data_IF_357697348875
#
_entry.id   IF_357697348875
#
_cell.length_a   1.000
_cell.length_b   1.000
_cell.length_c   1.000
_cell.angle_alpha   90.00
_cell.angle_beta   90.00
_cell.angle_gamma   90.00
#
_symmetry.space_group_name_H-M   'P 1'
#
loop_
_entity.id
_entity.type
_entity.pdbx_description
1 polymer ?
#
# COMPACT_ATOMS: atom_id res chain seq x y z
N UNK A 1 41.13 -28.79 16.99
CA UNK A 1 40.47 -28.60 17.82
C UNK A 1 40.12 -26.93 18.04
N UNK A 2 39.21 -26.35 17.37
CA UNK A 2 39.12 -24.73 16.94
C UNK A 2 37.65 -24.14 16.01
N UNK A 3 36.54 -25.29 16.56
CA UNK A 3 35.52 -25.42 15.97
C UNK A 3 34.16 -24.99 16.88
N UNK A 4 34.42 -25.33 18.52
CA UNK A 4 33.70 -24.80 19.15
C UNK A 4 33.51 -23.45 19.77
N UNK A 5 34.65 -22.52 19.70
CA UNK A 5 34.57 -21.27 19.88
C UNK A 5 33.57 -20.58 19.68
N UNK A 6 33.63 -21.04 17.93
CA UNK A 6 32.57 -19.51 17.31
C UNK A 6 31.28 -19.47 16.88
N UNK A 7 30.81 -20.68 17.88
CA UNK A 7 29.26 -20.89 18.26
C UNK A 7 28.88 -19.76 19.32
N UNK A 8 29.15 -20.07 20.27
CA UNK A 8 28.80 -19.64 21.63
C UNK A 8 28.86 -17.82 21.23
N UNK A 9 29.97 -17.23 20.54
CA UNK A 9 30.18 -16.13 20.10
C UNK A 9 28.96 -15.67 18.92
N UNK A 10 28.69 -16.04 18.13
CA UNK A 10 27.83 -15.90 17.35
C UNK A 10 25.87 -16.28 18.10
N UNK A 11 25.79 -17.08 19.07
CA UNK A 11 24.76 -16.75 19.93
C UNK A 11 24.27 -15.68 20.44
N UNK A 12 25.77 -15.43 21.00
CA UNK A 12 25.35 -14.01 21.52
C UNK A 12 25.15 -12.78 21.00
N UNK A 13 25.72 -12.66 20.14
CA UNK A 13 25.42 -11.77 18.79
C UNK A 13 23.71 -11.75 18.54
N UNK A 14 23.17 -12.85 18.27
CA UNK A 14 21.96 -13.02 17.70
C UNK A 14 21.05 -12.53 18.98
N UNK A 15 21.44 -12.76 20.13
CA UNK A 15 20.64 -12.85 21.76
C UNK A 15 20.19 -11.42 21.75
N UNK A 16 20.85 -10.56 21.64
CA UNK A 16 20.77 -9.24 21.70
C UNK A 16 19.60 -8.57 20.36
N UNK A 17 20.12 -8.83 19.58
CA UNK A 17 19.06 -8.58 18.63
C UNK A 17 17.17 -7.69 18.92
N UNK A 18 16.92 -9.04 19.71
CA UNK A 18 15.59 -8.77 20.13
C UNK A 18 15.49 -7.11 21.13
N UNK A 19 16.45 -7.68 22.00
CA UNK A 19 16.94 -6.32 23.11
C UNK A 19 16.85 -4.74 21.87
N UNK A 20 17.32 -5.03 21.34
CA UNK A 20 17.75 -3.93 20.37
C UNK A 20 16.58 -3.32 19.70
N UNK A 21 15.57 -4.00 19.35
CA UNK A 21 14.42 -3.87 18.67
C UNK A 21 13.57 -2.84 19.80
N UNK A 22 13.73 -3.54 21.22
CA UNK A 22 12.82 -3.13 22.02
C UNK A 22 13.11 -1.85 22.57
N UNK A 23 14.64 -1.40 22.99
CA UNK A 23 15.34 -0.36 23.55
C UNK A 23 15.78 0.50 22.45
N UNK A 24 15.97 -0.27 21.11
CA UNK A 24 16.87 1.20 20.16
C UNK A 24 18.13 1.12 20.43
N UNK A 25 18.73 0.26 21.46
CA UNK A 25 20.37 0.55 21.25
C UNK A 25 20.77 -1.35 22.06
N UNK A 26 21.49 -1.47 21.56
CA UNK A 26 22.27 -2.62 22.27
C UNK A 26 22.91 -2.67 24.08
N UNK A 27 22.22 -3.55 24.73
CA UNK A 27 22.87 -3.33 25.98
C UNK A 27 24.24 -3.48 26.13
N UNK A 28 25.30 -3.70 25.36
CA UNK A 28 26.51 -3.79 24.78
C UNK A 28 27.31 -2.30 24.76
N UNK A 29 26.42 -1.79 24.17
CA UNK A 29 26.45 -0.34 23.47
C UNK A 29 26.76 0.66 25.11
N UNK A 30 25.12 0.86 25.73
CA UNK A 30 24.86 1.18 27.18
C UNK A 30 26.06 1.47 28.22
N UNK A 31 26.11 -0.36 28.44
CA UNK A 31 27.13 -0.43 29.22
C UNK A 31 28.25 0.24 28.56
N UNK A 32 28.84 -0.11 27.98
CA UNK A 32 30.09 1.06 27.37
C UNK A 32 30.31 2.35 27.52
N UNK A 33 29.12 3.10 27.28
CA UNK A 33 28.62 4.29 27.25
C UNK A 33 28.59 4.76 28.96
N UNK A 34 28.28 3.79 29.80
CA UNK A 34 28.04 4.04 31.51
C UNK A 34 29.90 3.84 31.84
N UNK A 35 30.87 3.07 30.98
CA UNK A 35 32.08 2.82 31.19
C UNK A 35 32.88 4.18 31.26
N UNK A 36 32.84 4.73 30.03
CA UNK A 36 33.32 5.49 29.76
C UNK A 36 32.80 6.65 30.79
N UNK A 37 31.44 7.10 30.88
CA UNK A 37 31.31 8.40 31.57
C UNK A 37 31.74 8.23 33.23
N UNK A 38 31.74 7.21 33.32
CA UNK A 38 32.88 6.67 35.01
C UNK A 38 34.35 7.10 34.62
N UNK A 39 34.66 6.38 33.93
CA UNK A 39 36.36 6.70 33.49
C UNK A 39 36.76 8.00 33.21
N UNK A 40 35.81 9.06 32.96
CA UNK A 40 36.02 10.18 32.56
C UNK A 40 35.28 11.31 34.06
N UNK A 41 34.94 10.96 34.54
CA UNK A 41 34.44 11.63 35.94
C UNK A 41 35.63 10.72 36.72
N UNK A 42 36.33 9.71 36.78
CA UNK A 42 37.34 9.32 37.45
C UNK A 42 38.75 10.28 37.12
N UNK A 43 38.94 10.44 36.19
CA UNK A 43 39.85 11.10 35.61
C UNK A 43 39.76 12.61 36.10
N UNK A 44 38.84 12.99 35.73
CA UNK A 44 38.21 14.21 36.42
C UNK A 44 38.56 14.75 37.71
N UNK A 45 38.18 13.47 38.74
CA UNK A 45 37.73 13.93 40.17
C UNK A 45 39.78 14.33 40.50
N UNK A 46 40.42 12.75 39.76
CA UNK A 46 41.71 13.08 40.49
C UNK A 46 42.93 14.21 39.85
N UNK A 47 42.33 14.63 38.70
CA UNK A 47 43.08 15.74 37.97
C UNK A 47 42.15 16.89 39.01
N UNK A 48 41.38 17.20 39.76
CA UNK A 48 40.96 17.92 41.14
C UNK A 48 41.72 17.50 42.11
N UNK A 49 42.23 16.48 42.56
CA UNK A 49 42.34 16.38 44.13
C UNK A 49 43.98 16.65 43.57
N UNK A 50 44.62 16.12 42.50
CA UNK A 50 45.97 16.36 41.91
C UNK A 50 46.11 18.26 42.39
N UNK A 51 45.63 18.65 41.53
CA UNK A 51 45.89 20.42 41.75
C UNK A 51 45.33 20.79 43.10
N UNK A 52 44.55 20.49 43.50
CA UNK A 52 44.32 20.56 45.36
C UNK A 52 45.49 20.72 46.00
N UNK A 53 46.10 19.46 45.65
CA UNK A 53 47.19 18.62 46.86
C UNK A 53 48.49 19.37 46.63
N UNK A 54 48.95 19.61 45.41
CA UNK A 54 49.79 20.82 44.81
C UNK A 54 49.64 22.19 45.30
N UNK A 55 48.61 23.15 45.09
CA UNK A 55 48.59 24.25 45.99
C UNK A 55 48.23 24.41 47.16
N UNK A 56 47.73 23.36 48.09
CA UNK A 56 47.77 23.28 49.36
C UNK A 56 49.32 22.68 50.20
N UNK A 57 50.43 22.49 49.47
CA UNK A 57 51.71 21.80 49.68
C UNK A 57 52.21 22.84 49.38
N UNK A 58 52.32 23.47 48.49
CA UNK A 58 53.03 25.44 47.86
C UNK A 58 52.69 26.47 49.15
N UNK A 59 51.36 26.30 49.41
CA UNK A 59 51.13 26.97 50.43
C UNK A 59 51.53 27.07 51.90
N UNK A 60 52.14 25.45 52.66
CA UNK A 60 52.72 24.80 53.51
C UNK A 60 54.11 25.22 53.41
N UNK A 61 54.57 25.45 52.00
CA UNK A 61 56.42 25.38 52.20
C UNK A 61 56.64 26.08 50.93
N UNK A 62 56.89 27.48 51.05
CA UNK A 62 56.97 28.06 49.80
C UNK A 62 58.45 27.74 49.33
N UNK A 63 59.60 27.22 49.81
CA UNK A 63 60.57 27.12 49.09
C UNK A 63 60.99 26.20 48.16
N UNK A 64 60.42 24.91 47.96
CA UNK A 64 60.00 23.65 47.72
C UNK A 64 59.53 23.91 45.62
N UNK A 65 60.33 23.59 44.80
CA UNK A 65 60.01 23.60 43.61
C UNK A 65 59.02 22.25 43.30
N UNK A 66 58.17 23.53 42.49
CA UNK A 66 56.79 23.47 41.98
C UNK A 66 56.54 22.39 41.23
N UNK A 67 57.61 22.11 40.26
CA UNK A 67 57.18 20.88 39.33
C UNK A 67 57.76 19.69 39.78
N UNK A 68 58.72 19.66 41.18
CA UNK A 68 58.86 18.90 41.86
C UNK A 68 57.51 18.32 42.76
N UNK A 69 57.07 18.95 43.09
CA UNK A 69 55.97 18.62 43.70
C UNK A 69 54.68 18.36 42.50
N UNK A 70 54.50 18.86 41.63
CA UNK A 70 53.79 18.67 40.74
C UNK A 70 53.60 17.02 39.74
N UNK A 71 55.13 16.76 39.71
CA UNK A 71 55.64 15.34 39.13
C UNK A 71 55.53 14.38 40.23
N UNK A 72 55.58 14.77 41.80
CA UNK A 72 55.02 13.84 42.59
C UNK A 72 53.56 13.73 43.04
N UNK A 73 52.78 14.71 42.76
CA UNK A 73 51.63 14.66 42.90
C UNK A 73 51.02 13.86 42.10
N UNK A 74 51.23 13.87 40.94
CA UNK A 74 51.10 13.29 39.58
C UNK A 74 51.65 11.58 39.59
N UNK A 75 52.24 11.12 40.23
CA UNK A 75 52.62 9.90 40.69
C UNK A 75 51.55 9.20 41.29
N UNK A 76 51.60 9.73 42.51
CA UNK A 76 50.45 9.32 43.13
C UNK A 76 49.30 9.24 42.99
N UNK A 77 48.78 10.11 42.00
CA UNK A 77 47.63 10.73 41.38
C UNK A 77 47.50 9.05 40.77
N UNK A 78 48.20 8.74 39.69
CA UNK A 78 48.37 7.57 38.61
C UNK A 78 48.45 6.15 39.68
N UNK A 79 49.26 6.04 40.79
CA UNK A 79 49.12 5.09 41.60
C UNK A 79 47.49 5.00 42.32
N UNK A 80 46.95 6.11 42.62
CA UNK A 80 45.36 5.88 42.84
C UNK A 80 44.69 6.07 41.72
N UNK A 81 44.60 5.77 40.84
CA UNK A 81 43.85 5.81 39.28
C UNK A 81 43.81 4.27 39.02
N UNK A 82 45.28 3.58 39.15
CA UNK A 82 45.57 2.29 38.69
C UNK A 82 44.49 1.65 39.97
N UNK A 83 45.08 1.65 41.37
CA UNK A 83 43.98 0.66 42.52
C UNK A 83 42.80 0.98 42.22
N UNK A 84 42.03 2.36 41.53
CA UNK A 84 41.09 2.63 41.43
C UNK A 84 40.25 1.89 40.52
N UNK A 85 40.86 1.97 38.84
CA UNK A 85 40.25 1.09 38.05
C UNK A 85 40.36 -0.16 37.89
N UNK A 86 41.46 -0.89 38.59
CA UNK A 86 41.11 -2.34 39.20
C UNK A 86 39.87 -2.71 39.56
N UNK A 87 39.62 -1.90 40.68
CA UNK A 87 38.50 -1.98 41.72
C UNK A 87 37.43 -2.01 40.85
N UNK A 88 37.04 -0.94 39.95
CA UNK A 88 36.15 -0.56 38.78
C UNK A 88 35.51 -1.62 38.09
N UNK A 89 36.95 -2.24 37.25
CA UNK A 89 37.17 -3.52 36.35
C UNK A 89 36.41 -4.91 37.13
N UNK A 90 36.68 -4.91 38.72
CA UNK A 90 35.93 -5.75 39.31
C UNK A 90 34.81 -6.04 39.80
N UNK A 91 34.31 -4.50 39.63
CA UNK A 91 32.50 -4.09 40.31
C UNK A 91 31.51 -3.84 39.04
N UNK A 92 32.64 -3.48 37.65
CA UNK A 92 32.10 -3.49 36.33
C UNK A 92 31.44 -4.81 35.69
N UNK A 93 32.00 -6.10 36.53
CA UNK A 93 31.61 -7.17 35.77
C UNK A 93 30.23 -7.69 36.49
N UNK A 94 30.15 -7.23 37.73
CA UNK A 94 28.93 -7.47 38.42
C UNK A 94 27.69 -6.69 38.37
N UNK A 95 28.09 -5.56 37.58
CA UNK A 95 26.84 -4.27 37.30
C UNK A 95 26.36 -5.16 35.95
N UNK A 96 27.62 -5.28 34.98
CA UNK A 96 27.05 -5.73 33.85
C UNK A 96 26.40 -7.38 34.16
N UNK A 97 26.59 -7.98 34.39
CA UNK A 97 25.74 -9.12 35.17
C UNK A 97 24.32 -8.49 35.65
N UNK A 98 24.18 -7.67 36.18
CA UNK A 98 22.85 -7.61 37.19
C UNK A 98 22.10 -6.65 35.72
N UNK A 99 22.78 -5.74 34.96
CA UNK A 99 22.05 -4.78 34.18
C UNK A 99 21.67 -5.61 32.77
N UNK A 100 22.66 -6.06 32.49
CA UNK A 100 22.45 -6.71 30.92
C UNK A 100 21.39 -7.84 31.12
N UNK A 101 22.00 -8.65 31.98
CA UNK A 101 20.77 -9.53 32.23
C UNK A 101 19.17 -9.80 33.06
N UNK A 102 19.48 -8.69 34.09
CA UNK A 102 17.79 -8.17 34.71
C UNK A 102 16.96 -6.93 34.03
N UNK A 103 17.94 -6.18 33.32
CA UNK A 103 17.25 -4.75 33.12
C UNK A 103 17.23 -4.33 31.95
N UNK A 104 18.11 -5.25 30.62
CA UNK A 104 18.37 -4.87 29.31
C UNK A 104 17.93 -6.45 28.68
N UNK A 105 17.32 -7.29 29.47
CA UNK A 105 17.06 -8.47 28.76
C UNK A 105 16.04 -8.76 28.70
N UNK A 106 15.38 -8.94 27.63
CA UNK A 106 13.75 -9.56 27.44
C UNK A 106 13.53 -11.03 27.65
N UNK A 107 12.62 -11.31 28.53
CA UNK A 107 12.48 -12.76 28.70
C UNK A 107 12.01 -13.51 27.49
N UNK A 108 12.84 -15.10 27.45
CA UNK A 108 12.48 -15.50 26.22
C UNK A 108 10.71 -16.04 25.98
N UNK A 109 10.08 -15.84 26.96
CA UNK A 109 8.39 -16.38 26.75
C UNK A 109 7.45 -14.71 26.60
N UNK A 110 8.37 -13.58 26.34
CA UNK A 110 7.46 -12.10 26.23
C UNK A 110 7.54 -11.90 24.52
N UNK A 111 6.71 -11.68 24.07
CA UNK A 111 6.73 -11.30 22.62
C UNK A 111 6.18 -9.56 22.72
N UNK A 112 7.25 -8.76 21.96
CA UNK A 112 7.12 -7.62 22.02
C UNK A 112 5.47 -7.14 21.07
N UNK A 113 5.51 -5.62 21.59
CA UNK A 113 3.50 -5.57 20.74
C UNK A 113 3.73 -5.34 19.09
N UNK A 114 4.99 -5.35 18.76
CA UNK A 114 5.33 -5.08 17.33
C UNK A 114 5.53 -6.78 16.97
N UNK A 115 5.71 -7.46 17.68
CA UNK A 115 5.48 -8.98 17.15
C UNK A 115 4.26 -10.09 17.40
N UNK A 116 3.32 -8.68 18.08
CA UNK A 116 1.51 -9.47 18.46
C UNK A 116 1.31 -10.52 16.73
N UNK A 117 1.29 -9.85 15.31
CA UNK A 117 1.04 -10.04 14.42
C UNK A 117 1.76 -11.69 13.89
N UNK A 118 3.06 -11.91 14.61
CA UNK A 118 3.63 -13.34 14.03
C UNK A 118 2.76 -14.01 15.48
N UNK A 119 2.37 -13.71 16.62
CA UNK A 119 2.10 -14.68 17.33
C UNK A 119 1.15 -15.86 16.61
N UNK A 120 0.27 -15.44 15.78
CA UNK A 120 -0.07 -17.08 14.44
C UNK A 120 0.81 -16.72 13.41
N UNK A 121 1.06 -17.74 13.13
CA UNK A 121 1.54 -18.12 11.98
C UNK A 121 0.32 -18.14 10.78
N UNK A 122 0.28 -16.76 9.93
CA UNK A 122 -0.57 -16.02 9.07
C UNK A 122 -0.84 -16.71 7.46
N UNK A 123 0.81 -18.18 7.59
CA UNK A 123 0.47 -18.61 6.21
C UNK A 123 -0.59 -19.17 5.38
N UNK A 124 -1.94 -19.75 6.08
CA UNK A 124 -2.84 -19.93 5.84
C UNK A 124 -3.89 -18.58 5.63
N UNK A 125 -3.81 -18.13 6.11
CA UNK A 125 -4.57 -16.55 6.21
C UNK A 125 -4.07 -15.63 4.51
N UNK A 126 -2.88 -15.58 4.40
CA UNK A 126 -1.99 -15.03 3.32
C UNK A 126 -2.60 -15.67 2.38
N UNK A 127 -2.32 -16.96 1.89
CA UNK A 127 -2.55 -17.48 0.76
C UNK A 127 -4.30 -17.34 0.64
N UNK A 128 -5.12 -17.48 1.63
CA UNK A 128 -6.29 -17.09 1.52
C UNK A 128 -6.50 -15.98 0.76
N UNK A 129 -6.21 -14.94 1.24
CA UNK A 129 -6.65 -13.61 1.22
C UNK A 129 -5.55 -12.93 -0.42
N UNK A 130 -4.45 -13.60 -0.48
CA UNK A 130 -4.14 -13.73 -1.98
C UNK A 130 -5.11 -13.93 -2.79
N UNK A 131 -5.36 -15.69 -3.10
CA UNK A 131 -6.34 -15.65 -3.64
C UNK A 131 -7.43 -15.03 -3.72
N UNK A 132 -8.01 -15.01 -2.49
CA UNK A 132 -9.31 -13.92 -2.46
C UNK A 132 -9.23 -12.13 -3.26
N UNK A 133 -8.17 -11.96 -3.10
CA UNK A 133 -7.55 -11.15 -3.78
C UNK A 133 -7.81 -11.19 -5.50
N UNK A 134 -6.99 -12.29 -6.12
CA UNK A 134 -7.13 -12.64 -7.37
C UNK A 134 -8.41 -13.37 -8.53
N UNK A 135 -9.00 -13.64 -7.26
CA UNK A 135 -10.60 -13.64 -7.80
C UNK A 135 -11.13 -12.56 -8.21
N UNK A 136 -10.97 -11.32 -7.07
CA UNK A 136 -11.54 -10.32 -6.89
C UNK A 136 -11.17 -9.23 -8.33
N UNK A 137 -10.07 -9.52 -8.31
CA UNK A 137 -9.28 -8.43 -10.01
C UNK A 137 -9.95 -9.24 -11.16
N UNK A 138 -10.10 -10.78 -11.49
CA UNK A 138 -10.68 -11.12 -12.15
C UNK A 138 -12.21 -10.92 -12.35
N UNK A 139 -13.19 -10.88 -11.64
CA UNK A 139 -14.14 -10.40 -11.70
C UNK A 139 -14.49 -8.97 -11.73
N UNK A 140 -13.59 -7.86 -11.42
CA UNK A 140 -13.67 -6.74 -11.84
C UNK A 140 -13.39 -6.47 -12.99
N UNK A 141 -12.24 -7.20 -13.73
CA UNK A 141 -12.21 -7.00 -14.85
C UNK A 141 -13.36 -7.37 -15.88
N UNK A 142 -14.06 -8.31 -15.49
CA UNK A 142 -15.28 -9.42 -16.37
C UNK A 142 -16.86 -8.55 -16.22
N UNK A 143 -16.81 -7.72 -15.01
CA UNK A 143 -17.63 -6.51 -14.87
C UNK A 143 -17.34 -5.38 -16.17
N UNK A 144 -15.84 -5.07 -15.96
CA UNK A 144 -15.24 -3.88 -16.97
C UNK A 144 -16.17 -4.58 -18.24
N UNK A 145 -15.88 -5.67 -18.94
CA UNK A 145 -16.41 -6.22 -19.97
C UNK A 145 -17.47 -6.12 -20.21
N UNK A 146 -17.93 -6.63 -19.56
CA UNK A 146 -19.55 -6.28 -19.19
C UNK A 146 -20.39 -5.54 -19.58
N UNK A 147 -19.80 -4.54 -19.05
CA UNK A 147 -20.14 -2.90 -18.92
C UNK A 147 -19.96 -2.44 -20.13
N UNK A 148 -19.07 -2.56 -20.90
CA UNK A 148 -18.58 -2.37 -22.47
C UNK A 148 -19.58 -3.24 -23.19
N UNK A 149 -19.44 -4.11 -23.19
CA UNK A 149 -20.60 -4.82 -24.17
C UNK A 149 -21.99 -4.30 -23.87
N UNK A 150 -22.18 -3.48 -22.85
CA UNK A 150 -23.86 -3.36 -22.42
C UNK A 150 -23.77 -2.03 -23.29
N UNK A 151 -22.98 -0.98 -23.06
CA UNK A 151 -22.73 0.34 -23.84
C UNK A 151 -23.01 -0.09 -24.98
N UNK A 152 -21.90 -0.58 -25.53
CA UNK A 152 -22.29 -1.31 -27.30
C UNK A 152 -23.52 -1.35 -27.45
N UNK A 153 -24.32 -2.60 -26.94
CA UNK A 153 -25.24 -2.51 -27.12
C UNK A 153 -26.61 -1.60 -27.08
N UNK A 154 -26.63 -0.58 -26.18
CA UNK A 154 -27.37 0.52 -26.33
C UNK A 154 -27.10 1.45 -27.56
N UNK A 155 -26.13 1.61 -27.98
CA UNK A 155 -25.69 2.37 -28.90
C UNK A 155 -26.53 1.81 -30.29
N UNK A 156 -26.65 -0.04 -30.66
CA UNK A 156 -27.13 -0.18 -31.21
C UNK A 156 -28.34 -0.28 -31.38
N UNK A 157 -28.89 -0.35 -30.08
CA UNK A 157 -30.36 -0.08 -29.51
C UNK A 157 -30.98 1.48 -29.95
N UNK A 158 -30.04 2.43 -30.05
CA UNK A 158 -30.28 3.77 -30.51
C UNK A 158 -30.75 3.87 -31.83
N UNK A 159 -29.51 3.39 -32.98
CA UNK A 159 -29.25 3.44 -34.23
C UNK A 159 -30.19 2.87 -34.93
N UNK A 160 -30.90 1.43 -34.02
CA UNK A 160 -32.01 1.04 -34.72
C UNK A 160 -33.39 1.53 -34.50
N UNK A 161 -33.39 2.58 -33.61
CA UNK A 161 -34.74 3.29 -33.01
C UNK A 161 -34.80 4.51 -33.90
N UNK A 162 -34.12 5.15 -34.10
CA UNK A 162 -33.56 6.39 -35.04
C UNK A 162 -33.90 5.91 -36.79
N UNK A 163 -33.51 4.60 -37.09
CA UNK A 163 -34.05 3.86 -38.21
C UNK A 163 -35.61 3.62 -38.32
N UNK A 164 -36.03 3.00 -37.37
CA UNK A 164 -37.39 3.03 -37.17
C UNK A 164 -38.10 4.16 -37.28
N UNK A 165 -37.99 5.20 -36.37
CA UNK A 165 -38.42 6.71 -36.49
C UNK A 165 -38.70 7.42 -37.96
N UNK A 166 -37.54 7.08 -38.38
CA UNK A 166 -36.95 7.37 -39.67
C UNK A 166 -38.41 6.43 -40.57
N UNK A 167 -38.56 5.89 -40.52
CA UNK A 167 -39.48 4.75 -41.49
C UNK A 167 -40.96 5.16 -40.82
N UNK A 168 -40.86 5.89 -39.83
CA UNK A 168 -42.09 5.72 -39.07
C UNK A 168 -42.56 7.21 -39.95
N UNK A 169 -42.16 8.18 -39.97
CA UNK A 169 -41.90 9.72 -40.19
C UNK A 169 -42.25 9.68 -41.74
N UNK A 170 -41.51 8.46 -42.35
CA UNK A 170 -41.61 8.52 -44.15
C UNK A 170 -42.91 7.99 -44.27
N UNK A 171 -43.70 6.96 -43.70
CA UNK A 171 -44.84 6.51 -43.96
C UNK A 171 -46.15 7.51 -43.37
N UNK A 172 -45.79 8.52 -42.48
CA UNK A 172 -46.49 9.27 -41.79
C UNK A 172 -46.42 10.41 -43.07
N UNK A 173 -45.17 10.88 -43.86
CA UNK A 173 -45.49 11.72 -44.65
C UNK A 173 -45.87 11.16 -46.06
N UNK A 174 -46.16 9.49 -46.34
CA UNK A 174 -46.49 9.26 -47.24
C UNK A 174 -48.07 9.33 -47.32
N UNK A 175 -48.45 8.79 -45.86
CA UNK A 175 -49.80 9.36 -46.15
C UNK A 175 -50.62 10.22 -45.80
N UNK A 176 -50.16 11.44 -45.50
CA UNK A 176 -50.44 13.10 -45.85
C UNK A 176 -49.90 13.59 -46.98
N UNK A 177 -49.20 13.20 -47.73
CA UNK A 177 -49.24 13.61 -49.28
C UNK A 177 -49.99 12.93 -50.07
N UNK A 178 -50.84 11.54 -49.78
CA UNK A 178 -52.02 10.79 -50.37
C UNK A 178 -53.13 11.60 -50.25
N UNK A 179 -53.34 11.79 -48.64
CA UNK A 179 -54.47 12.96 -48.69
C UNK A 179 -54.63 14.04 -48.96
N UNK A 180 -53.53 14.60 -49.50
CA UNK A 180 -52.96 16.37 -49.99
C UNK A 180 -53.52 16.00 -51.26
N UNK A 181 -53.30 15.31 -52.36
CA UNK A 181 -53.49 14.83 -53.67
C UNK A 181 -55.34 14.35 -53.58
N UNK A 182 -55.92 14.47 -52.52
CA UNK A 182 -57.11 14.52 -52.61
C UNK A 182 -57.85 12.80 -52.50
N UNK A 183 -56.65 11.91 -52.70
CA UNK A 183 -56.96 10.73 -52.69
C UNK A 183 -57.24 10.09 -50.96
N UNK A 184 -58.50 9.83 -50.96
CA UNK A 184 -58.83 9.45 -49.35
C UNK A 184 -58.24 8.03 -49.06
N UNK A 185 -58.70 7.30 -47.94
CA UNK A 185 -58.04 6.37 -47.70
C UNK A 185 -58.07 5.32 -48.98
N UNK A 186 -56.88 4.71 -49.02
CA UNK A 186 -56.21 3.92 -50.36
C UNK A 186 -57.36 2.95 -50.14
N UNK A 187 -57.27 2.31 -49.24
CA UNK A 187 -58.48 1.15 -48.84
C UNK A 187 -59.45 1.29 -49.32
N UNK A 188 -60.13 2.16 -49.36
CA UNK A 188 -61.28 3.44 -50.09
C UNK A 188 -61.82 3.76 -51.53
N UNK A 189 -60.68 4.55 -51.62
CA UNK A 189 -60.86 4.89 -53.17
C UNK A 189 -60.04 3.41 -54.67
N UNK A 190 -59.46 2.23 -53.60
CA UNK A 190 -58.71 1.52 -54.98
C UNK A 190 -59.80 0.55 -55.33
N UNK A 191 -61.12 0.12 -54.31
CA UNK A 191 -62.31 -1.12 -54.35
C UNK A 191 -62.95 0.23 -55.63
N UNK A 192 -63.42 1.29 -55.27
CA UNK A 192 -63.96 2.10 -56.44
C UNK A 192 -63.57 2.29 -57.14
N UNK A 193 -62.62 2.39 -57.67
CA UNK A 193 -61.75 2.24 -58.98
C UNK A 193 -61.77 1.62 -59.70
N UNK A 194 -61.29 0.18 -58.88
CA UNK A 194 -61.97 -0.86 -59.52
C UNK A 194 -62.77 -1.51 -59.94
N UNK A 195 -64.18 -1.12 -59.25
CA UNK A 195 -65.80 -1.32 -59.12
C UNK A 195 -65.73 -0.28 -60.85
N UNK A 196 -65.88 1.04 -60.86
CA UNK A 196 -65.62 1.88 -62.07
C UNK A 196 -65.06 1.30 -63.18
N UNK A 197 -63.76 0.29 -63.10
CA UNK A 197 -63.10 0.03 -64.21
C UNK A 197 -64.17 -1.24 -64.80
N UNK A 198 -64.28 -2.13 -63.85
CA UNK A 198 -65.42 -3.31 -64.23
C UNK A 198 -66.43 -2.80 -65.28
N UNK A 199 -67.49 -2.10 -64.04
CA UNK A 199 -68.40 -0.72 -65.44
C UNK A 199 -68.31 -0.62 -66.40
N UNK A 200 -67.06 -0.41 -66.51
CA UNK A 200 -66.15 0.69 -67.78
C UNK A 200 -66.12 -0.53 -68.75
N UNK A 201 -65.51 -1.49 -68.18
CA UNK A 201 -65.37 -2.99 -69.04
C UNK A 201 -66.35 -3.67 -69.85
N UNK A 202 -67.69 -3.54 -68.98
CA UNK A 202 -68.84 -4.23 -69.67
C UNK A 202 -69.27 -2.96 -70.48
N UNK A 203 -69.47 -2.04 -70.50
CA UNK A 203 -69.69 -1.10 -70.95
C UNK A 203 -68.98 -0.65 -72.45
N UNK A 204 -67.90 -0.96 -72.30
CA UNK A 204 -67.17 -0.94 -73.39
C UNK A 204 -67.57 -2.15 -74.17
N UNK A 205 -67.87 -3.12 -73.59
CA UNK A 205 -68.19 -4.75 -74.26
C UNK A 205 -69.41 -4.42 -75.18
N UNK A 206 -70.42 -3.73 -74.18
CA UNK A 206 -71.90 -3.46 -74.97
C UNK A 206 -72.01 -2.74 -76.13
N UNK A 207 -70.97 -1.64 -75.66
CA UNK A 207 -70.63 -0.75 -77.47
C UNK A 207 -69.77 -1.36 -78.32
N UNK A 208 -69.11 -2.70 -78.16
CA UNK A 208 -68.63 -3.04 -78.99
C UNK A 208 -69.35 -4.44 -79.74
N UNK A 209 -70.62 -5.04 -78.89
CA UNK A 209 -71.74 -5.48 -79.07
C UNK A 209 -72.96 -4.76 -79.74
N UNK A 210 -72.84 -3.72 -79.61
CA UNK A 210 -73.64 -2.69 -79.56
C UNK A 210 -73.26 -1.90 -81.45
N UNK A 211 -72.17 -2.25 -82.13
CA UNK A 211 -72.03 -1.54 -83.46
C UNK A 211 -72.86 -2.36 -84.01
N UNK A 212 -73.35 -2.06 -84.69
CA UNK A 212 -73.90 -2.52 -85.99
C UNK A 212 -73.48 -3.00 -86.82
N UNK A 213 -73.60 -4.29 -87.34
CA UNK A 213 -73.21 -5.05 -88.47
C UNK A 213 -74.00 -4.48 -89.60
N UNK A 214 -72.61 -3.71 -90.37
CA UNK A 214 -72.98 -3.35 -91.64
C UNK A 214 -73.75 -4.32 -92.01
N UNK A 215 -75.28 -3.63 -93.04
CA UNK A 215 -75.86 -4.98 -93.65
C UNK A 215 -75.44 -5.47 -95.19
N UNK A 216 -74.58 -6.43 -95.17
CA UNK A 216 -74.43 -6.78 -96.49
C UNK A 216 -75.25 -6.59 -97.20
N UNK A 217 -74.77 -5.73 -98.29
CA UNK A 217 -75.20 -5.42 -100.30
C UNK A 217 -74.52 -4.32 -100.86
#
# INVERSE_FOLDING_TARGET
MSILATGEENMNNISNLYEAQFFGFTPQTCMFRIYSAFQDCLCGILLVVEKVCVRKLKKRDKTQDEDLLQSKARECSQELYGFLEQRFQSFSKRMDALLVDKCFSIPPNVLLPGDKPHRKSPRDDLMRVESSLAALQSAHQAELCARQELLAELEEQREVREQLDGILRWVGELQTAWLKEGLGSFNENFPQVMESVKKLQVNVAEICDKRPKEPDS
#
